data_IF_216976930459
#
_entry.id   IF_216976930459
#
_cell.length_a   1.000
_cell.length_b   1.000
_cell.length_c   1.000
_cell.angle_alpha   90.00
_cell.angle_beta   90.00
_cell.angle_gamma   90.00
#
_symmetry.space_group_name_H-M   'P 1'
#
loop_
_entity.id
_entity.type
_entity.pdbx_description
1 polymer ?
#
# COMPACT_ATOMS: atom_id res chain seq x y z
N UNK A 1 -4.94 -5.69 21.48
CA UNK A 1 -5.62 -6.32 20.59
C UNK A 1 -4.48 -6.59 19.32
N UNK A 2 -4.89 -7.70 18.70
CA UNK A 2 -3.63 -8.27 17.92
C UNK A 2 -3.68 -7.63 16.79
N UNK A 3 -2.47 -7.43 15.72
CA UNK A 3 -2.04 -7.18 14.43
C UNK A 3 -1.66 -8.19 14.13
N UNK A 4 -1.66 -8.20 12.73
CA UNK A 4 -0.92 -9.44 11.93
C UNK A 4 -0.70 -8.57 10.86
N UNK A 5 0.62 -8.59 10.16
CA UNK A 5 1.40 -8.21 8.60
C UNK A 5 1.58 -9.60 8.13
N UNK A 6 1.14 -9.02 6.68
CA UNK A 6 1.61 -10.23 5.43
C UNK A 6 2.20 -9.21 4.77
N UNK A 7 3.66 -9.84 4.45
CA UNK A 7 4.73 -8.59 3.60
C UNK A 7 5.26 -9.99 2.53
N UNK A 8 6.00 -9.42 1.85
CA UNK A 8 6.57 -10.20 0.42
C UNK A 8 5.20 -10.76 0.03
N UNK A 9 3.78 -10.26 0.00
CA UNK A 9 2.49 -11.01 -0.94
C UNK A 9 3.17 -10.26 -2.32
N UNK A 10 2.85 -11.47 -2.72
CA UNK A 10 2.51 -10.90 -4.26
C UNK A 10 0.77 -10.71 -5.12
N UNK A 11 0.98 -10.25 -6.31
CA UNK A 11 -0.51 -9.83 -6.97
C UNK A 11 -1.27 -10.96 -6.96
N UNK A 12 -0.71 -12.37 -7.07
CA UNK A 12 -1.16 -13.99 -6.68
C UNK A 12 -2.34 -13.76 -5.61
N UNK A 13 -0.98 -13.83 -4.20
CA UNK A 13 -1.67 -14.11 -3.35
C UNK A 13 -2.73 -13.30 -2.42
N UNK A 14 -2.49 -11.50 -3.40
CA UNK A 14 -3.64 -10.70 -2.77
C UNK A 14 -4.94 -11.20 -3.55
N UNK A 15 -4.95 -11.92 -4.36
CA UNK A 15 -6.18 -11.90 -5.37
C UNK A 15 -6.98 -13.16 -4.84
N UNK A 16 -6.34 -14.38 -4.41
CA UNK A 16 -6.44 -15.48 -3.71
C UNK A 16 -7.22 -15.11 -1.97
N UNK A 17 -6.58 -13.50 -1.86
CA UNK A 17 -7.18 -13.65 -0.32
C UNK A 17 -8.53 -13.08 -0.23
N UNK A 18 -8.89 -13.50 0.94
CA UNK A 18 -10.36 -13.48 1.68
C UNK A 18 -10.25 -12.87 3.31
N UNK A 19 -9.94 -11.46 3.53
CA UNK A 19 -10.20 -10.76 4.63
C UNK A 19 -11.79 -9.55 4.55
N UNK A 20 -11.42 -9.49 5.64
CA UNK A 20 -12.51 -8.17 5.74
C UNK A 20 -12.10 -7.29 5.62
N UNK A 21 -12.36 -6.02 4.62
CA UNK A 21 -11.57 -4.69 4.41
C UNK A 21 -11.59 -4.06 5.31
N UNK A 22 -12.47 -3.60 6.19
CA UNK A 22 -12.69 -2.85 7.54
C UNK A 22 -11.71 -3.40 8.41
N UNK A 23 -10.66 -4.63 8.57
CA UNK A 23 -9.85 -4.91 9.13
C UNK A 23 -8.67 -3.99 8.70
N UNK A 24 -8.42 -3.88 7.77
CA UNK A 24 -7.29 -3.19 6.98
C UNK A 24 -6.76 -2.13 7.00
N UNK A 25 -5.65 -2.05 8.58
CA UNK A 25 -5.11 -0.83 8.92
C UNK A 25 -4.31 0.02 7.70
N UNK A 26 -3.39 -1.04 7.10
CA UNK A 26 -2.49 -0.21 6.55
C UNK A 26 -2.50 -1.47 5.03
N UNK A 27 -2.05 -0.65 3.90
CA UNK A 27 -1.74 -1.50 3.08
C UNK A 27 -0.51 -0.70 1.83
N UNK A 28 0.97 -1.25 1.53
CA UNK A 28 1.99 -0.72 0.56
C UNK A 28 2.00 -1.51 -0.36
N UNK A 29 2.03 -0.89 -1.34
CA UNK A 29 2.53 -1.52 -2.89
C UNK A 29 4.25 -1.14 -2.78
N UNK A 30 5.34 -1.64 -2.63
CA UNK A 30 6.61 -1.20 -3.17
C UNK A 30 6.75 -1.69 -4.38
N UNK A 31 7.61 -0.63 -4.83
CA UNK A 31 7.62 -0.58 -6.55
C UNK A 31 9.07 -0.42 -6.93
N UNK A 32 10.16 -1.35 -7.05
CA UNK A 32 11.43 -1.44 -7.17
C UNK A 32 11.84 -1.46 -8.32
N UNK A 33 12.49 -0.39 -8.41
CA UNK A 33 12.89 -0.09 -10.43
C UNK A 33 14.55 -0.60 -10.38
N UNK A 34 15.16 -0.44 -9.58
CA UNK A 34 16.53 -1.43 -9.86
C UNK A 34 17.70 -1.70 -8.72
N UNK A 35 18.69 -2.39 -9.02
CA UNK A 35 19.36 -3.11 -7.49
C UNK A 35 19.98 -1.94 -6.87
N UNK A 36 20.14 -0.54 -7.43
CA UNK A 36 20.81 0.31 -6.66
C UNK A 36 20.31 1.35 -6.04
N UNK A 37 18.66 1.00 -5.52
CA UNK A 37 17.83 0.97 -4.75
C UNK A 37 17.32 2.63 -5.16
N UNK A 38 17.03 2.34 -6.39
CA UNK A 38 15.36 3.24 -7.24
C UNK A 38 14.23 2.33 -6.80
N UNK A 39 13.23 3.15 -5.86
CA UNK A 39 11.87 2.83 -5.94
C UNK A 39 11.21 3.47 -5.49
N UNK A 40 9.99 2.96 -5.78
CA UNK A 40 8.77 4.49 -4.72
C UNK A 40 7.69 2.95 -4.08
N UNK A 41 7.02 3.86 -3.28
CA UNK A 41 5.85 3.00 -2.24
C UNK A 41 4.52 3.64 -2.46
N UNK A 42 4.06 2.98 -2.44
CA UNK A 42 2.32 3.34 -2.53
C UNK A 42 1.83 2.89 -1.28
N UNK A 43 0.75 3.86 -0.53
CA UNK A 43 0.63 3.34 0.95
C UNK A 43 -0.41 3.94 0.96
N UNK A 44 -1.46 3.33 1.79
CA UNK A 44 -2.76 3.55 1.98
C UNK A 44 -2.79 3.52 4.00
N UNK A 45 -2.82 4.58 4.64
CA UNK A 45 -3.10 3.76 6.58
C UNK A 45 -4.62 4.69 6.62
N UNK A 46 -5.73 3.53 6.97
CA UNK A 46 -7.04 3.90 7.56
C UNK A 46 -7.36 4.62 8.42
N UNK A 47 -6.12 5.26 9.03
CA UNK A 47 -5.99 5.81 10.65
C UNK A 47 -5.41 7.55 10.00
N UNK A 48 -5.32 7.67 8.50
CA UNK A 48 -4.45 8.57 7.84
C UNK A 48 -2.59 8.60 7.86
N UNK A 49 -2.06 9.10 6.76
CA UNK A 49 -0.58 9.35 7.23
C UNK A 49 -0.24 10.57 7.86
N UNK A 50 0.85 10.43 8.82
CA UNK A 50 1.33 11.53 9.05
C UNK A 50 1.83 12.88 8.49
N UNK A 51 1.36 14.28 8.83
CA UNK A 51 2.23 15.01 8.20
C UNK A 51 2.01 16.12 9.67
N UNK A 52 3.59 15.82 9.95
CA UNK A 52 3.59 16.41 11.34
C UNK A 52 3.13 15.87 12.74
N UNK A 53 1.93 16.66 12.97
CA UNK A 53 0.90 16.64 14.26
C UNK A 53 -0.72 16.05 13.53
N UNK A 54 -0.75 16.44 12.75
CA UNK A 54 -2.23 16.03 11.67
C UNK A 54 -1.81 14.67 10.58
N UNK A 55 -2.87 14.10 10.90
CA UNK A 55 -3.77 13.03 9.75
C UNK A 55 -3.83 13.54 9.00
N UNK A 56 -3.65 12.81 7.57
CA UNK A 56 -4.01 13.30 5.89
C UNK A 56 -4.45 12.26 5.90
N UNK A 57 -5.94 11.79 5.84
CA UNK A 57 -6.52 10.74 5.05
C UNK A 57 -6.37 11.13 3.55
N UNK A 58 -5.90 9.41 2.51
CA UNK A 58 -5.81 9.66 1.09
C UNK A 58 -4.74 8.49 0.56
N UNK A 59 -4.41 8.12 -0.45
CA UNK A 59 -3.32 7.98 -0.73
C UNK A 59 -2.07 8.60 -0.59
N UNK A 60 -0.58 8.00 0.45
CA UNK A 60 0.39 8.56 -0.52
C UNK A 60 0.96 8.03 -0.82
N UNK A 61 2.29 8.28 -1.52
CA UNK A 61 3.56 7.86 -2.43
C UNK A 61 4.72 8.38 -1.52
N UNK A 62 5.73 7.17 -1.40
CA UNK A 62 7.27 7.58 -0.97
C UNK A 62 8.16 7.24 -2.24
N UNK A 63 9.12 8.12 -2.27
CA UNK A 63 10.07 7.72 -3.57
C UNK A 63 11.66 8.10 -2.74
N UNK A 64 12.51 6.99 -3.62
CA UNK A 64 14.02 7.27 -3.21
C UNK A 64 14.53 7.22 -4.58
N UNK A 65 15.27 8.24 -4.93
CA UNK A 65 16.04 7.89 -6.22
C UNK A 65 15.92 7.71 -7.72
N UNK A 66 14.37 8.40 -7.86
CA UNK A 66 13.78 8.67 -9.45
C UNK A 66 13.43 9.65 -9.50
N UNK A 67 13.38 10.35 -10.80
CA UNK A 67 13.39 11.51 -11.64
C UNK A 67 12.73 12.22 -11.40
N UNK A 68 12.46 13.94 -11.47
CA UNK A 68 11.62 14.49 -10.72
C UNK A 68 10.37 13.72 -12.07
N UNK A 69 10.49 13.87 -13.06
CA UNK A 69 9.74 13.25 -14.42
C UNK A 69 8.80 12.14 -14.17
N UNK A 70 9.30 11.15 -13.61
CA UNK A 70 8.83 9.97 -13.08
C UNK A 70 8.29 10.22 -11.96
N UNK A 71 8.09 10.99 -11.12
CA UNK A 71 7.64 11.80 -9.57
C UNK A 71 6.58 12.16 -10.07
N UNK A 72 6.57 13.01 -11.26
CA UNK A 72 4.91 13.75 -11.92
C UNK A 72 3.61 12.54 -12.84
N UNK A 73 4.54 11.79 -13.44
CA UNK A 73 3.75 11.04 -13.93
C UNK A 73 3.28 9.62 -12.97
N UNK A 74 4.06 9.59 -11.66
CA UNK A 74 3.23 8.66 -11.00
C UNK A 74 2.29 9.41 -10.06
N UNK A 75 2.71 10.85 -9.74
CA UNK A 75 1.67 11.68 -9.20
C UNK A 75 0.77 12.21 -10.15
N UNK A 76 0.45 12.03 -11.43
CA UNK A 76 -0.73 12.31 -12.26
C UNK A 76 -1.49 10.93 -12.89
N UNK A 77 -0.58 9.52 -12.60
CA UNK A 77 -1.44 8.63 -12.74
C UNK A 77 -2.35 8.09 -11.46
N UNK A 78 -1.90 8.50 -10.25
CA UNK A 78 -2.46 7.94 -8.85
C UNK A 78 -3.69 8.98 -8.53
N UNK A 79 -3.56 10.65 -8.79
CA UNK A 79 -4.08 11.24 -9.20
C UNK A 79 -5.78 10.96 -10.01
N UNK A 80 -5.11 10.80 -11.48
CA UNK A 80 -6.45 10.34 -11.94
C UNK A 80 -7.18 9.10 -11.47
N UNK A 81 -6.76 8.26 -11.17
CA UNK A 81 -7.09 6.73 -10.02
C UNK A 81 -8.20 7.30 -9.13
N UNK A 82 -7.78 8.04 -8.25
CA UNK A 82 -7.88 8.64 -7.17
C UNK A 82 -8.72 9.91 -6.31
N UNK A 83 -8.04 10.60 -7.70
CA UNK A 83 -9.11 11.93 -7.25
C UNK A 83 -7.74 12.42 -6.02
N UNK A 84 -8.40 13.42 -5.93
CA UNK A 84 -7.52 14.27 -4.42
C UNK A 84 -6.98 15.33 -4.75
N UNK A 85 -6.35 16.15 -3.68
CA UNK A 85 -5.32 17.30 -3.70
C UNK A 85 -3.74 16.83 -3.85
N UNK A 86 -2.99 17.64 -4.66
CA UNK A 86 -1.46 17.11 -4.49
C UNK A 86 -0.92 18.00 -3.28
N UNK A 87 -0.46 17.18 -2.28
CA UNK A 87 0.53 18.21 -1.70
C UNK A 87 2.13 17.32 -1.35
N UNK A 88 3.48 18.06 -1.55
CA UNK A 88 4.35 17.50 -1.66
C UNK A 88 5.61 17.97 -0.21
N UNK A 89 5.93 16.85 0.27
CA UNK A 89 6.57 17.32 1.87
C UNK A 89 7.68 16.51 1.71
N UNK A 90 9.03 16.94 1.19
CA UNK A 90 10.34 15.78 0.81
C UNK A 90 9.98 14.90 -0.05
N UNK A 91 10.28 13.54 0.07
CA UNK A 91 10.15 12.52 -0.70
C UNK A 91 8.72 11.83 -0.66
N UNK A 92 7.69 12.67 -0.28
CA UNK A 92 6.44 12.38 -0.08
C UNK A 92 5.30 12.90 -0.64
N UNK A 93 4.75 12.32 -1.69
CA UNK A 93 3.73 12.69 -2.43
C UNK A 93 2.37 12.15 -1.85
N UNK A 94 1.34 13.16 -1.77
CA UNK A 94 0.09 13.29 -0.74
C UNK A 94 -0.86 13.61 -1.20
N UNK A 95 -2.21 12.13 -1.56
CA UNK A 95 -3.40 12.37 -2.46
C UNK A 95 -4.46 13.09 -1.24
N UNK A 96 -4.45 14.10 -0.95
CA UNK A 96 -5.00 14.59 0.43
C UNK A 96 -6.86 13.80 0.34
N UNK A 97 -7.61 13.92 0.79
CA UNK A 97 -8.92 13.30 0.48
C UNK A 97 -9.00 12.95 -0.33
N UNK A 98 -8.07 11.99 -1.29
CA UNK A 98 -8.19 10.71 -2.26
C UNK A 98 -8.94 10.10 -1.87
N UNK A 99 -9.80 8.93 -2.99
CA UNK A 99 -10.49 7.75 -2.55
C UNK A 99 -9.28 6.86 -1.80
N UNK A 100 -9.85 6.08 -0.61
CA UNK A 100 -9.25 5.28 -0.26
C UNK A 100 -9.41 3.36 -0.90
N UNK A 101 -8.92 2.08 -0.99
CA UNK A 101 -9.57 1.37 -1.71
C UNK A 101 -8.46 0.54 -0.52
N UNK A 102 -9.35 -0.86 0.11
CA UNK A 102 -8.95 -1.84 0.95
C UNK A 102 -9.71 -2.77 0.33
N UNK A 103 -10.11 -3.29 -1.12
CA UNK A 103 -10.50 -4.57 -0.92
C UNK A 103 -8.89 -5.60 -1.51
N UNK A 104 -9.05 -6.69 -1.63
CA UNK A 104 -7.81 -7.30 -1.78
C UNK A 104 -7.65 -7.28 -3.66
N UNK A 105 -8.57 -7.08 -4.27
CA UNK A 105 -8.63 -6.91 -5.68
C UNK A 105 -8.05 -5.84 -5.90
N UNK A 106 -8.77 -4.67 -5.63
CA UNK A 106 -8.26 -3.10 -5.93
C UNK A 106 -7.06 -2.92 -5.81
N UNK A 107 -6.22 -3.33 -4.66
CA UNK A 107 -4.89 -3.31 -4.31
C UNK A 107 -4.40 -3.96 -5.42
N UNK A 108 -4.61 -5.39 -5.62
CA UNK A 108 -3.64 -6.19 -6.54
C UNK A 108 -3.64 -5.71 -7.99
N UNK A 109 -4.78 -5.37 -8.33
CA UNK A 109 -5.01 -4.37 -9.57
C UNK A 109 -4.08 -3.33 -9.54
N UNK A 110 -4.20 -2.38 -8.53
CA UNK A 110 -3.10 -1.44 -8.46
C UNK A 110 -2.02 -2.07 -8.56
N UNK A 111 -1.03 -2.62 -8.13
CA UNK A 111 -0.29 -3.28 -8.26
C UNK A 111 0.04 -3.78 -9.69
N UNK A 112 -0.48 -4.56 -10.32
CA UNK A 112 -0.78 -4.80 -11.79
C UNK A 112 0.15 -3.54 -12.53
N UNK A 113 -1.31 -2.53 -12.15
CA UNK A 113 -1.22 -1.23 -12.90
C UNK A 113 -0.16 -0.23 -12.74
N UNK A 114 0.56 -0.39 -11.42
CA UNK A 114 2.20 -0.11 -11.22
C UNK A 114 2.77 -0.57 -12.32
N UNK A 115 3.08 -1.66 -11.89
CA UNK A 115 4.33 -2.40 -12.56
C UNK A 115 3.97 -2.40 -13.91
N UNK A 116 2.82 -2.56 -15.02
CA UNK A 116 3.20 -2.55 -16.05
C UNK A 116 3.02 -0.60 -16.50
N UNK A 117 3.08 0.41 -15.80
CA UNK A 117 2.81 1.67 -16.07
C UNK A 117 4.53 2.36 -16.09
N UNK A 118 5.18 1.46 -15.47
CA UNK A 118 6.36 2.24 -15.05
C UNK A 118 7.54 1.64 -15.03
N UNK A 119 7.51 -0.34 -15.21
CA UNK A 119 8.49 -1.29 -15.75
C UNK A 119 9.20 -0.97 -14.30
N UNK A 120 8.26 -1.82 -13.31
CA UNK A 120 8.50 -2.07 -11.80
C UNK A 120 8.40 -3.52 -11.42
N UNK A 121 9.23 -3.89 -10.49
CA UNK A 121 8.50 -4.96 -9.45
C UNK A 121 7.53 -4.69 -8.81
N UNK A 122 6.66 -5.53 -8.43
CA UNK A 122 5.94 -5.11 -7.11
C UNK A 122 5.71 -6.13 -5.92
N UNK A 123 6.11 -5.46 -4.88
CA UNK A 123 5.71 -6.07 -3.01
C UNK A 123 4.73 -5.94 -2.55
N UNK A 124 4.01 -6.27 -2.33
CA UNK A 124 3.00 -5.96 -1.52
C UNK A 124 2.89 -6.22 -0.09
N UNK A 125 2.19 -5.69 0.47
CA UNK A 125 1.88 -5.98 2.11
C UNK A 125 0.58 -5.08 2.98
N UNK A 126 0.17 -6.17 3.32
CA UNK A 126 -1.28 -6.09 4.22
C UNK A 126 -0.88 -5.79 5.52
N UNK A 127 -1.75 -4.93 6.19
CA UNK A 127 -1.60 -4.94 8.05
C UNK A 127 -3.31 -4.84 8.46
N UNK A 128 -3.49 -5.93 9.10
CA UNK A 128 -5.12 -6.34 9.46
C UNK A 128 -4.77 -5.79 11.14
N UNK A 129 -6.09 -5.54 12.13
CA UNK A 129 -6.46 -5.64 13.39
C UNK A 129 -7.44 -6.81 13.20
N UNK A 130 -7.34 -7.27 15.01
CA UNK A 130 -8.37 -8.03 15.15
C UNK A 130 -8.86 -8.75 14.26
N UNK A 131 -7.50 -9.59 13.72
CA UNK A 131 -7.55 -10.87 12.64
C UNK A 131 -7.58 -11.91 13.27
N UNK A 132 -8.50 -12.88 13.85
CA UNK A 132 -8.62 -13.72 14.35
C UNK A 132 -8.16 -15.59 14.00
N UNK A 133 -7.83 -15.98 14.54
CA UNK A 133 -7.31 -17.29 14.25
C UNK A 133 -8.07 -18.25 13.12
N UNK A 134 -9.01 -18.29 13.34
CA UNK A 134 -10.18 -18.54 12.56
C UNK A 134 -10.41 -18.21 11.24
N UNK A 135 -10.28 -16.57 11.12
CA UNK A 135 -10.06 -15.71 10.10
C UNK A 135 -8.98 -16.18 9.09
N UNK A 136 -7.70 -15.87 9.73
CA UNK A 136 -6.55 -16.25 9.13
C UNK A 136 -6.58 -17.63 8.30
N UNK A 137 -6.79 -19.03 9.50
CA UNK A 137 -7.14 -20.13 8.49
C UNK A 137 -8.39 -20.09 7.30
N UNK A 138 -8.99 -18.89 7.19
CA UNK A 138 -10.34 -18.89 6.16
C UNK A 138 -9.59 -17.78 4.95
N UNK A 139 -8.31 -17.35 5.21
CA UNK A 139 -8.10 -16.00 4.65
C UNK A 139 -7.49 -16.25 3.32
N UNK A 140 -6.87 -17.58 3.01
CA UNK A 140 -5.73 -18.13 1.83
C UNK A 140 -4.58 -17.09 1.69
N UNK A 141 -4.49 -16.06 3.09
CA UNK A 141 -3.25 -15.49 3.24
C UNK A 141 -2.41 -16.68 3.27
N UNK A 142 -1.05 -16.50 3.05
CA UNK A 142 0.33 -17.33 3.15
C UNK A 142 0.76 -17.52 4.98
N UNK A 143 0.50 -18.20 5.27
CA UNK A 143 0.97 -18.00 6.73
C UNK A 143 3.15 -18.03 6.91
N UNK A 144 3.53 -18.35 5.91
CA UNK A 144 4.96 -18.30 5.93
C UNK A 144 5.44 -16.71 5.56
N UNK A 145 4.71 -15.66 5.10
CA UNK A 145 4.24 -14.52 5.22
C UNK A 145 3.96 -13.70 6.14
N UNK A 146 2.96 -14.68 7.53
CA UNK A 146 3.15 -13.69 8.11
C UNK A 146 3.97 -12.99 9.25
N UNK A 147 3.53 -11.68 9.98
CA UNK A 147 4.73 -11.48 10.93
C UNK A 147 3.72 -10.93 12.25
N UNK A 148 3.69 -11.83 13.13
CA UNK A 148 2.79 -11.24 14.44
C UNK A 148 3.92 -9.85 14.88
N UNK A 149 2.60 -8.39 14.52
CA UNK A 149 3.00 -7.29 15.52
C UNK A 149 2.53 -7.47 17.18
N UNK A 150 3.91 -7.56 17.85
CA UNK A 150 3.20 -7.21 19.34
C UNK A 150 3.10 -6.07 19.58
N UNK A 151 1.80 -5.92 20.06
CA UNK A 151 1.23 -4.27 20.79
C UNK A 151 -0.05 -5.14 22.12
N UNK A 152 -0.19 -3.99 22.44
CA UNK A 152 -1.31 -4.51 23.72
C UNK A 152 -2.44 -4.30 23.06
#
# INVERSE_FOLDING_TARGET
MSRLRYWKLTVEDLRKAQYDPKKVLIWEIKCIKDDQGSHFGVFCYRNGTPWDYASIHGIVFYHNLISHEEVERITKFLKDKFAGEIAEKGNRIFLKNSREIYQPEEIADLAVHLGDNFEVSTELTVELENFTESEQEQSNLPSGKMLPIPGK
#
